data_IF_547566031127
#
_entry.id   IF_547566031127
#
_cell.length_a   1.000
_cell.length_b   1.000
_cell.length_c   1.000
_cell.angle_alpha   90.00
_cell.angle_beta   90.00
_cell.angle_gamma   90.00
#
_symmetry.space_group_name_H-M   'P 1'
#
loop_
_entity.id
_entity.type
_entity.pdbx_description
1 polymer ?
#
# COMPACT_ATOMS: atom_id res chain seq x y z
N UNK A 1 -10.89 -10.69 -7.11
CA UNK A 1 -11.45 -9.55 -7.29
C UNK A 1 -13.02 -9.11 -7.92
N UNK A 2 -13.19 -10.41 -8.08
CA UNK A 2 -14.94 -10.58 -8.24
C UNK A 2 -15.86 -9.86 -7.03
N UNK A 3 -15.36 -9.75 -6.16
CA UNK A 3 -16.03 -9.46 -4.65
C UNK A 3 -16.03 -8.03 -4.74
N UNK A 4 -15.26 -7.36 -5.89
CA UNK A 4 -15.24 -6.13 -5.87
C UNK A 4 -16.50 -5.00 -7.16
N UNK A 5 -16.90 -5.75 -7.68
CA UNK A 5 -17.70 -5.77 -8.99
C UNK A 5 -19.05 -4.93 -8.87
N UNK A 6 -19.96 -5.23 -7.64
CA UNK A 6 -21.17 -4.79 -7.03
C UNK A 6 -20.46 -3.23 -6.38
N UNK A 7 -19.52 -3.05 -5.75
CA UNK A 7 -19.09 -1.91 -5.53
C UNK A 7 -18.71 -0.58 -6.44
N UNK A 8 -17.99 -1.34 -7.72
CA UNK A 8 -17.20 -0.56 -8.41
C UNK A 8 -18.26 0.23 -9.20
N UNK A 9 -19.13 0.02 -9.09
CA UNK A 9 -20.32 0.89 -9.91
C UNK A 9 -20.59 2.15 -9.71
N UNK A 10 -19.99 2.75 -8.22
CA UNK A 10 -20.30 3.92 -8.16
C UNK A 10 -19.05 4.71 -8.93
N UNK A 11 -17.64 3.97 -8.94
CA UNK A 11 -16.71 4.61 -9.49
C UNK A 11 -16.50 4.14 -11.12
N UNK A 12 -17.04 3.22 -11.74
CA UNK A 12 -17.56 3.12 -13.09
C UNK A 12 -18.32 4.17 -13.77
N UNK A 13 -19.42 4.83 -12.83
CA UNK A 13 -20.33 5.62 -13.55
C UNK A 13 -20.31 7.28 -12.99
N UNK A 14 -19.38 7.20 -12.21
CA UNK A 14 -18.82 8.05 -11.38
C UNK A 14 -18.40 9.37 -12.69
N UNK A 15 -18.91 10.62 -12.66
CA UNK A 15 -18.26 11.59 -13.32
C UNK A 15 -17.25 12.05 -12.87
N UNK A 16 -16.45 13.12 -14.14
CA UNK A 16 -15.21 13.86 -13.46
C UNK A 16 -15.43 14.64 -12.44
N UNK A 17 -16.63 15.58 -12.41
CA UNK A 17 -17.48 16.35 -11.25
C UNK A 17 -17.55 15.33 -9.75
N UNK A 18 -18.09 14.21 -9.75
CA UNK A 18 -18.05 13.47 -8.91
C UNK A 18 -16.87 13.07 -7.90
N UNK A 19 -15.89 12.48 -8.83
CA UNK A 19 -14.49 12.06 -8.23
C UNK A 19 -13.70 13.42 -7.64
N UNK A 20 -14.03 14.97 -8.40
CA UNK A 20 -13.28 16.24 -7.57
C UNK A 20 -13.94 16.44 -6.71
N UNK A 21 -15.92 15.60 -6.21
CA UNK A 21 -16.21 16.18 -4.55
C UNK A 21 -15.53 15.23 -3.81
N UNK A 22 -15.53 13.99 -3.95
CA UNK A 22 -15.09 13.09 -3.18
C UNK A 22 -13.27 12.87 -3.05
N UNK A 23 -12.89 13.99 -3.96
CA UNK A 23 -11.36 14.18 -3.72
C UNK A 23 -11.43 15.25 -2.85
N UNK A 24 -12.07 16.24 -2.39
CA UNK A 24 -12.39 17.55 -1.73
C UNK A 24 -13.16 16.99 -0.56
N UNK A 25 -14.03 16.12 -0.40
CA UNK A 25 -14.65 15.22 0.95
C UNK A 25 -13.29 14.54 1.87
N UNK A 26 -12.10 14.02 0.66
CA UNK A 26 -11.66 13.51 1.55
C UNK A 26 -11.97 11.88 2.02
N UNK A 27 -12.85 11.37 0.85
CA UNK A 27 -13.87 10.36 0.78
C UNK A 27 -12.54 9.05 0.37
N UNK A 28 -11.88 9.34 -0.90
CA UNK A 28 -10.82 8.83 -1.74
C UNK A 28 -9.88 9.49 -1.88
N UNK A 29 -8.10 8.67 -1.39
CA UNK A 29 -7.45 9.16 -1.31
C UNK A 29 -6.75 10.12 -2.65
N UNK A 30 -5.71 11.29 -2.77
CA UNK A 30 -5.56 11.84 -4.21
C UNK A 30 -4.62 11.10 -5.37
N UNK A 31 -3.75 10.10 -4.63
CA UNK A 31 -3.31 9.18 -6.01
C UNK A 31 -4.50 8.55 -6.47
N UNK A 32 -5.32 8.11 -5.86
CA UNK A 32 -6.77 7.28 -6.10
C UNK A 32 -7.19 7.77 -6.87
N UNK A 33 -7.75 8.92 -6.85
CA UNK A 33 -9.18 10.17 -7.38
C UNK A 33 -7.90 10.24 -8.92
N UNK A 34 -6.90 10.16 -8.65
CA UNK A 34 -6.03 10.61 -10.12
C UNK A 34 -5.92 9.26 -11.31
N UNK A 35 -5.62 8.20 -10.59
CA UNK A 35 -6.24 7.02 -11.24
C UNK A 35 -8.03 6.72 -12.00
N UNK A 36 -8.53 7.11 -11.07
CA UNK A 36 -9.73 6.88 -11.54
C UNK A 36 -9.86 8.17 -12.75
N UNK A 37 -9.30 9.19 -12.97
CA UNK A 37 -9.40 9.82 -13.98
C UNK A 37 -8.45 9.32 -15.14
N UNK A 38 -7.92 8.20 -14.93
CA UNK A 38 -7.29 7.66 -16.16
C UNK A 38 -7.74 6.41 -16.49
N UNK A 39 -9.20 5.97 -16.14
CA UNK A 39 -10.20 4.95 -16.13
C UNK A 39 -10.05 4.30 -17.72
N UNK A 40 -9.85 3.61 -18.83
CA UNK A 40 -10.38 2.97 -20.17
C UNK A 40 -11.85 3.16 -20.30
N UNK A 41 -11.58 3.84 -21.51
CA UNK A 41 -13.62 3.85 -22.34
C UNK A 41 -14.14 2.36 -22.38
N UNK A 42 -13.36 1.46 -22.44
CA UNK A 42 -14.17 -0.17 -22.39
C UNK A 42 -14.56 -0.61 -20.98
N UNK A 43 -15.37 -1.05 -21.23
CA UNK A 43 -16.60 -1.00 -20.05
C UNK A 43 -15.99 -2.12 -19.16
N UNK A 44 -15.50 -3.31 -19.88
CA UNK A 44 -15.30 -4.18 -19.10
C UNK A 44 -13.60 -4.24 -18.81
N UNK A 45 -12.78 -3.03 -19.43
CA UNK A 45 -11.74 -2.97 -19.02
C UNK A 45 -11.93 -2.37 -17.95
N UNK A 46 -12.67 -1.25 -18.08
CA UNK A 46 -13.10 -0.07 -16.70
C UNK A 46 -13.60 -0.59 -15.27
N UNK A 47 -14.07 -1.83 -15.61
CA UNK A 47 -14.79 -2.11 -13.89
C UNK A 47 -12.96 -3.23 -13.69
N UNK A 48 -12.62 -3.62 -14.03
CA UNK A 48 -11.04 -4.52 -13.48
C UNK A 48 -10.53 -3.29 -13.43
N UNK A 49 -10.28 -2.13 -13.85
CA UNK A 49 -9.39 -1.24 -13.40
C UNK A 49 -9.66 -0.61 -12.22
N UNK A 50 -11.51 -0.34 -12.18
CA UNK A 50 -12.08 0.12 -10.77
C UNK A 50 -12.01 -0.81 -9.80
N UNK A 51 -12.14 -2.04 -10.10
CA UNK A 51 -11.84 -2.90 -8.83
C UNK A 51 -10.36 -2.99 -8.27
N UNK A 52 -9.39 -2.60 -9.28
CA UNK A 52 -7.92 -2.73 -8.47
C UNK A 52 -7.35 -0.84 -7.65
N UNK A 53 -8.26 -0.07 -8.25
CA UNK A 53 -8.19 1.06 -7.72
C UNK A 53 -8.85 1.08 -6.25
N UNK A 54 -10.20 0.75 -6.40
CA UNK A 54 -10.98 0.53 -5.14
C UNK A 54 -10.22 -0.51 -4.49
N UNK A 55 -9.73 -1.78 -4.47
CA UNK A 55 -8.99 -2.31 -3.98
C UNK A 55 -7.30 -1.79 -3.19
N UNK A 56 -6.89 -0.91 -3.69
CA UNK A 56 -5.83 0.03 -3.80
C UNK A 56 -6.17 1.26 -2.61
N UNK A 57 -7.46 1.45 -2.92
CA UNK A 57 -8.04 2.14 -1.35
C UNK A 57 -7.91 1.62 -0.20
N UNK A 58 -8.72 0.74 -0.54
CA UNK A 58 -9.09 0.02 0.89
C UNK A 58 -7.42 -0.80 1.40
N UNK A 59 -6.53 -1.03 0.65
CA UNK A 59 -5.09 -1.03 1.59
C UNK A 59 -4.42 0.48 2.17
N UNK A 60 -4.70 1.41 1.52
CA UNK A 60 -3.96 2.57 1.76
C UNK A 60 -5.03 3.07 3.44
N UNK A 61 -6.38 2.69 3.17
CA UNK A 61 -6.88 2.96 4.19
C UNK A 61 -6.78 2.17 5.13
N UNK A 62 -6.69 0.73 5.15
CA UNK A 62 -5.99 -0.28 6.26
C UNK A 62 -4.90 0.37 6.95
N UNK A 63 -3.87 0.91 5.76
CA UNK A 63 -2.46 1.09 6.56
C UNK A 63 -2.52 1.95 6.69
N UNK A 64 -3.19 3.18 6.93
CA UNK A 64 -3.64 4.49 7.83
C UNK A 64 -3.80 3.93 9.23
N UNK A 65 -4.56 3.10 9.28
CA UNK A 65 -5.24 2.57 10.33
C UNK A 65 -4.01 1.81 10.89
N UNK A 66 -3.68 0.71 10.45
CA UNK A 66 -2.40 -0.30 11.08
C UNK A 66 -1.59 0.41 12.08
N UNK A 67 -1.24 1.66 11.66
CA UNK A 67 -0.13 2.65 12.36
C UNK A 67 -0.87 2.63 13.75
N UNK A 68 -1.86 2.59 14.42
CA UNK A 68 -2.08 2.49 16.03
C UNK A 68 -1.35 1.23 16.71
N UNK A 69 -1.03 1.04 17.56
CA UNK A 69 -0.78 -0.02 18.39
C UNK A 69 -1.64 -1.39 18.49
N UNK A 70 -2.61 -0.93 18.19
CA UNK A 70 -4.06 -1.95 18.26
C UNK A 70 -5.07 -1.55 17.00
N UNK A 71 -5.84 -2.25 16.79
CA UNK A 71 -6.79 -1.85 15.79
C UNK A 71 -7.87 -2.79 16.74
N UNK A 72 -7.95 -1.66 17.94
CA UNK A 72 -9.28 -1.76 18.46
C UNK A 72 -10.29 -0.33 17.65
N UNK A 73 -11.26 -1.17 17.17
CA UNK A 73 -12.52 -0.25 16.14
C UNK A 73 -12.18 -0.48 14.45
N UNK A 74 -13.06 -0.13 13.72
CA UNK A 74 -13.23 -0.86 12.71
C UNK A 74 -11.98 -0.08 11.62
N UNK A 75 -11.13 -1.50 11.42
CA UNK A 75 -9.85 -1.61 10.32
C UNK A 75 -10.29 -0.56 9.14
N UNK A 76 -11.37 -0.80 8.38
CA UNK A 76 -11.34 -0.58 7.34
C UNK A 76 -12.84 0.19 7.20
N UNK A 77 -12.99 1.17 6.21
CA UNK A 77 -14.20 2.15 6.03
C UNK A 77 -15.74 1.34 5.85
N UNK A 78 -16.58 1.90 6.33
CA UNK A 78 -17.62 1.01 6.47
C UNK A 78 -18.21 0.12 5.20
N UNK A 79 -17.98 0.84 4.09
CA UNK A 79 -18.29 0.44 2.62
C UNK A 79 -17.56 -1.09 2.22
N UNK A 80 -16.26 -1.44 2.75
CA UNK A 80 -15.63 -2.05 2.46
C UNK A 80 -15.70 -3.95 2.94
N UNK A 81 -15.93 -4.47 1.61
CA UNK A 81 -16.71 -6.19 1.66
C UNK A 81 -15.59 -6.62 3.18
N UNK A 82 -16.86 -7.16 3.63
CA UNK A 82 -15.95 -8.04 5.12
C UNK A 82 -15.42 -8.94 4.39
N UNK A 83 -15.05 -10.26 3.16
CA UNK A 83 -14.64 -10.89 3.10
C UNK A 83 -13.02 -10.36 2.60
N UNK A 84 -13.25 -8.88 2.40
CA UNK A 84 -11.10 -8.17 1.75
C UNK A 84 -10.98 -8.20 3.55
N UNK A 85 -11.88 -7.53 4.30
CA UNK A 85 -11.09 -6.97 5.46
C UNK A 85 -10.68 -8.51 6.42
N UNK A 86 -11.45 -9.52 6.40
CA UNK A 86 -10.90 -10.91 7.04
C UNK A 86 -9.59 -11.25 6.36
N UNK A 87 -9.42 -11.28 5.08
CA UNK A 87 -8.48 -11.65 4.16
C UNK A 87 -7.43 -10.77 4.78
N UNK A 88 -7.99 -9.50 4.65
CA UNK A 88 -6.51 -8.04 4.63
C UNK A 88 -5.75 -8.49 6.56
N UNK A 89 -6.54 -8.75 7.09
CA UNK A 89 -6.17 -8.90 8.88
C UNK A 89 -5.44 -10.28 8.68
N UNK A 90 -6.01 -11.34 7.99
CA UNK A 90 -5.20 -12.93 8.55
C UNK A 90 -4.15 -12.30 7.52
N UNK A 91 -3.66 -11.48 6.59
CA UNK A 91 -2.11 -11.33 5.47
C UNK A 91 -1.63 -10.57 6.78
N UNK A 92 -2.05 -9.70 7.04
CA UNK A 92 -1.20 -8.32 7.14
C UNK A 92 -1.24 -8.04 8.93
N UNK A 93 -2.44 -8.63 10.17
CA UNK A 93 -2.12 -8.47 11.49
C UNK A 93 -1.84 -10.18 12.29
N UNK A 94 -1.69 -9.81 13.10
CA UNK A 94 -1.61 -10.88 14.35
C UNK A 94 -2.97 -10.71 15.56
N UNK A 95 -3.58 -11.47 15.60
CA UNK A 95 -4.68 -11.79 16.49
C UNK A 95 -4.33 -12.15 17.74
N UNK A 96 -4.59 -10.89 18.88
CA UNK A 96 -3.96 -11.51 20.16
C UNK A 96 -5.21 -11.45 20.86
N UNK A 97 -5.99 -12.19 22.02
CA UNK A 97 -6.83 -12.26 23.10
C UNK A 97 -6.67 -11.46 23.95
N UNK A 98 -6.94 -10.62 24.47
CA UNK A 98 -6.25 -9.80 25.55
C UNK A 98 -6.92 -10.31 26.63
N UNK A 99 -5.73 -10.85 27.44
CA UNK A 99 -6.54 -11.59 28.71
C UNK A 99 -7.83 -10.94 30.00
N UNK A 100 -7.43 -9.36 29.75
CA UNK A 100 -8.47 -9.12 30.76
C UNK A 100 -9.82 -8.49 30.37
N UNK A 101 -9.39 -8.22 28.84
CA UNK A 101 -11.03 -8.01 28.47
C UNK A 101 -11.46 -8.95 27.56
N UNK A 102 -11.34 -10.04 27.45
CA UNK A 102 -11.16 -11.42 26.35
C UNK A 102 -11.88 -11.16 24.77
N UNK A 103 -11.61 -9.86 24.62
CA UNK A 103 -11.80 -9.39 22.93
C UNK A 103 -10.56 -9.71 22.68
N UNK A 104 -10.61 -10.20 21.19
CA UNK A 104 -9.47 -10.08 19.97
C UNK A 104 -9.15 -8.87 19.72
N UNK A 105 -7.74 -8.35 19.76
CA UNK A 105 -7.00 -7.23 19.15
C UNK A 105 -6.24 -7.65 18.43
N UNK A 106 -6.60 -7.05 17.00
CA UNK A 106 -5.45 -7.31 16.11
C UNK A 106 -4.40 -6.76 16.29
N UNK A 107 -3.19 -6.37 16.08
CA UNK A 107 -1.86 -5.78 15.78
C UNK A 107 -1.17 -5.71 14.54
N UNK A 108 -0.39 -4.86 14.14
CA UNK A 108 0.03 -4.99 12.95
C UNK A 108 0.87 -5.06 13.06
N UNK A 109 2.51 -5.54 13.17
CA UNK A 109 3.97 -5.43 13.73
C UNK A 109 4.94 -5.17 12.30
N UNK A 110 5.86 -4.35 12.63
CA UNK A 110 6.67 -3.38 11.25
C UNK A 110 6.98 -4.27 10.57
N UNK A 111 7.39 -5.75 10.15
CA UNK A 111 7.25 -6.57 9.54
C UNK A 111 5.94 -7.33 8.49
N UNK A 112 5.00 -7.00 9.14
CA UNK A 112 3.75 -7.25 7.92
C UNK A 112 3.09 -5.63 7.76
N UNK A 113 3.97 -4.70 8.45
CA UNK A 113 3.71 -3.37 8.10
C UNK A 113 4.26 -3.28 6.74
N UNK A 114 5.31 -3.48 6.56
CA UNK A 114 6.18 -3.73 5.51
C UNK A 114 5.52 -4.18 3.96
N UNK A 115 5.77 -5.80 4.55
CA UNK A 115 4.31 -6.15 3.42
C UNK A 115 3.78 -5.70 2.88
N UNK A 116 2.83 -5.21 3.97
CA UNK A 116 1.35 -4.05 2.90
C UNK A 116 1.69 -2.91 2.83
N UNK A 117 2.91 -2.24 3.05
CA UNK A 117 3.99 -1.33 2.17
C UNK A 117 4.04 -1.89 0.66
N UNK A 118 4.52 -3.12 0.66
CA UNK A 118 5.14 -3.51 -0.65
C UNK A 118 4.21 -3.72 -1.39
N UNK A 119 3.51 -4.50 -0.94
CA UNK A 119 2.12 -4.84 -1.47
C UNK A 119 1.37 -3.66 -2.43
N UNK A 120 1.42 -2.80 -1.88
CA UNK A 120 0.53 -1.20 -2.00
C UNK A 120 1.38 -0.15 -3.28
N UNK A 121 2.60 -0.83 -3.07
CA UNK A 121 3.92 -0.57 -4.20
C UNK A 121 3.60 -0.99 -5.65
N UNK A 122 3.59 -2.45 -5.33
CA UNK A 122 3.63 -3.54 -6.44
C UNK A 122 2.00 -3.18 -7.33
N UNK A 123 0.65 -2.95 -6.46
CA UNK A 123 -0.32 -2.64 -6.90
C UNK A 123 -0.38 -1.58 -7.64
N UNK A 124 0.42 -0.35 -6.81
CA UNK A 124 0.60 1.08 -7.52
C UNK A 124 1.17 1.12 -9.05
N UNK A 125 2.11 -0.24 -9.09
CA UNK A 125 2.78 -0.19 -10.52
C UNK A 125 2.00 -0.89 -11.33
N UNK A 126 0.72 -1.92 -11.20
CA UNK A 126 0.51 -2.21 -11.77
C UNK A 126 -0.83 -1.35 -12.58
N UNK A 127 -1.40 -0.64 -11.91
CA UNK A 127 -2.47 0.18 -12.18
C UNK A 127 -1.58 1.89 -12.97
N UNK A 128 -0.53 1.74 -12.47
CA UNK A 128 -0.07 2.70 -13.24
C UNK A 128 0.80 2.65 -14.26
N UNK A 129 0.72 1.16 -14.87
CA UNK A 129 1.32 0.83 -15.84
C UNK A 129 3.45 0.55 -15.79
N UNK A 130 3.40 0.32 -14.63
CA UNK A 130 5.12 0.28 -14.14
C UNK A 130 5.50 1.89 -13.83
N UNK A 131 5.27 2.57 -13.93
CA UNK A 131 5.11 4.25 -13.51
C UNK A 131 4.69 4.69 -12.42
N UNK A 132 5.09 5.45 -11.44
CA UNK A 132 4.57 5.70 -10.19
C UNK A 132 5.33 6.88 -9.75
N UNK A 133 4.29 7.90 -9.67
CA UNK A 133 4.64 8.95 -8.61
C UNK A 133 4.80 8.74 -7.50
N UNK A 134 6.08 8.45 -7.06
CA UNK A 134 6.31 8.21 -5.68
C UNK A 134 6.05 9.37 -4.05
N UNK A 135 5.78 10.46 -4.96
CA UNK A 135 5.67 11.69 -4.10
C UNK A 135 4.07 11.33 -3.82
N UNK A 136 3.26 11.44 -5.34
CA UNK A 136 1.80 11.57 -4.82
C UNK A 136 1.19 10.34 -4.07
N UNK A 137 1.65 9.31 -4.01
CA UNK A 137 1.99 7.76 -3.72
C UNK A 137 2.22 7.95 -1.93
N UNK A 138 3.19 8.56 -2.06
CA UNK A 138 3.53 8.98 -0.24
C UNK A 138 2.51 10.18 0.45
N UNK A 139 2.16 10.78 -0.28
CA UNK A 139 0.81 12.01 0.03
C UNK A 139 -0.20 11.09 0.38
N UNK A 140 -0.37 10.31 -0.44
CA UNK A 140 -1.84 9.25 0.06
C UNK A 140 -1.47 8.67 1.16
N UNK A 141 -0.20 7.69 1.18
CA UNK A 141 0.22 7.06 2.30
C UNK A 141 0.09 7.53 3.74
N UNK A 142 0.51 9.12 3.71
CA UNK A 142 0.68 10.24 4.55
C UNK A 142 2.44 10.23 5.67
N UNK A 143 2.08 11.10 6.65
CA UNK A 143 3.36 11.38 7.19
C UNK A 143 4.01 10.14 7.63
N UNK A 144 3.14 8.89 7.68
CA UNK A 144 3.52 7.32 8.00
C UNK A 144 4.78 6.56 7.80
N UNK A 145 5.45 7.12 6.42
CA UNK A 145 6.09 7.10 5.85
C UNK A 145 7.37 7.90 5.03
N UNK A 146 8.56 8.19 5.71
CA UNK A 146 9.25 8.58 4.57
C UNK A 146 9.34 9.01 3.19
N UNK A 147 10.02 9.58 2.30
CA UNK A 147 9.96 9.37 0.97
C UNK A 147 11.45 8.29 0.65
N UNK A 148 12.48 8.49 1.55
CA UNK A 148 13.50 7.57 1.64
C UNK A 148 12.84 5.94 1.54
N UNK A 149 11.78 5.89 2.63
CA UNK A 149 11.73 4.45 3.21
C UNK A 149 10.91 3.76 1.79
N UNK A 150 10.18 4.28 1.00
CA UNK A 150 9.40 4.10 -0.14
C UNK A 150 9.94 4.30 -1.10
N UNK A 151 11.15 5.26 -1.54
CA UNK A 151 12.04 4.92 -2.51
C UNK A 151 13.36 3.65 -2.52
N UNK A 152 13.22 3.07 -1.22
CA UNK A 152 14.32 1.86 -0.65
C UNK A 152 13.56 0.69 -1.20
N UNK A 153 12.21 0.68 -1.15
CA UNK A 153 11.26 -0.31 -0.97
C UNK A 153 11.31 -0.49 -2.89
N UNK A 154 10.88 0.52 -3.15
CA UNK A 154 10.51 0.12 -5.11
C UNK A 154 12.41 0.32 -5.40
N UNK A 155 13.34 0.72 -4.82
CA UNK A 155 14.61 0.38 -5.37
C UNK A 155 14.30 -1.62 -4.90
N UNK A 156 14.16 -2.08 -3.84
CA UNK A 156 13.68 -3.61 -3.31
C UNK A 156 13.25 -4.40 -4.31
N UNK A 157 12.04 -3.55 -5.29
CA UNK A 157 11.22 -4.33 -6.09
C UNK A 157 12.12 -4.23 -7.14
N UNK A 158 12.76 -3.86 -7.34
CA UNK A 158 13.39 -3.63 -8.53
C UNK A 158 13.52 -2.36 -9.74
N UNK A 159 12.72 -1.47 -9.01
CA UNK A 159 12.27 -0.15 -9.90
C UNK A 159 13.40 0.95 -9.88
N UNK A 160 13.61 1.43 -10.95
CA UNK A 160 14.85 2.83 -10.82
C UNK A 160 14.00 3.95 -10.86
N UNK A 161 14.45 5.08 -9.77
CA UNK A 161 13.81 6.27 -9.04
C UNK A 161 14.18 6.91 -10.27
N UNK A 162 13.84 7.90 -10.59
CA UNK A 162 14.33 8.93 -11.17
C UNK A 162 13.80 10.39 -10.76
N UNK A 163 14.58 11.21 -10.91
CA UNK A 163 13.81 12.79 -10.40
C UNK A 163 13.29 13.07 -11.86
N UNK A 164 12.21 13.55 -12.18
CA UNK A 164 11.68 14.27 -12.86
C UNK A 164 10.76 15.85 -12.64
N UNK A 165 11.49 16.51 -12.79
CA UNK A 165 11.58 18.16 -12.73
C UNK A 165 11.28 17.83 -10.58
N UNK A 166 10.14 18.47 -10.50
CA UNK A 166 10.49 18.26 -8.72
C UNK A 166 9.80 16.64 -8.32
N UNK A 167 9.55 15.98 -8.72
CA UNK A 167 8.90 14.74 -8.06
C UNK A 167 9.72 13.36 -8.67
N UNK A 168 9.62 12.28 -7.80
CA UNK A 168 10.35 11.65 -7.54
C UNK A 168 9.42 10.36 -8.26
N UNK A 169 9.61 9.86 -9.54
CA UNK A 169 9.11 8.51 -10.16
C UNK A 169 9.72 7.45 -10.27
N UNK A 170 9.41 6.52 -10.04
CA UNK A 170 9.61 4.85 -10.13
C UNK A 170 9.45 4.25 -11.22
N UNK A 171 9.81 3.81 -11.59
CA UNK A 171 9.51 2.84 -13.10
C UNK A 171 10.49 1.43 -12.71
N UNK A 172 9.74 0.38 -13.45
CA UNK A 172 10.20 -0.76 -13.81
C UNK A 172 10.10 -1.25 -14.99
N UNK A 173 11.36 -1.22 -15.14
CA UNK A 173 11.85 -1.41 -16.67
C UNK A 173 12.47 -2.99 -16.63
N UNK A 174 12.36 -3.71 -17.98
CA UNK A 174 12.95 -4.72 -18.54
C UNK A 174 14.35 -4.97 -18.93
N UNK A 175 15.41 -5.26 -18.44
CA UNK A 175 15.11 -6.76 -17.37
C UNK A 175 15.32 -6.54 -16.03
N UNK A 176 14.40 -6.77 -15.42
CA UNK A 176 14.73 -6.75 -13.97
C UNK A 176 15.70 -6.44 -13.05
N UNK A 177 16.10 -4.81 -12.70
CA UNK A 177 17.06 -4.39 -11.90
C UNK A 177 17.17 -5.48 -10.56
N UNK A 178 18.37 -6.18 -10.23
CA UNK A 178 18.43 -6.82 -8.89
C UNK A 178 18.76 -5.60 -8.06
N UNK A 179 18.21 -6.11 -7.02
CA UNK A 179 18.19 -4.93 -6.14
C UNK A 179 19.83 -5.32 -5.48
N UNK A 180 20.08 -3.80 -5.71
CA UNK A 180 22.01 -4.20 -5.04
C UNK A 180 21.39 -4.30 -3.19
N UNK A 181 21.99 -5.73 -3.07
CA UNK A 181 22.45 -6.05 -1.69
C UNK A 181 23.41 -5.32 -0.85
N UNK A 182 23.08 -4.32 0.25
CA UNK A 182 23.59 -3.96 0.93
C UNK A 182 24.49 -5.00 1.31
N UNK A 183 26.29 -4.61 0.67
CA UNK A 183 27.18 -5.37 1.27
C UNK A 183 27.22 -4.82 2.86
N UNK A 184 27.13 -5.83 3.63
CA UNK A 184 27.26 -5.16 5.03
C UNK A 184 26.82 -6.05 6.08
N UNK A 185 26.00 -7.23 6.23
CA UNK A 185 26.07 -8.12 7.41
C UNK A 185 26.59 -9.07 7.24
N UNK A 186 27.79 -8.89 7.44
CA UNK A 186 28.67 -9.82 7.68
C UNK A 186 28.51 -10.81 9.09
N UNK A 187 27.89 -11.95 8.93
CA UNK A 187 27.42 -13.17 9.76
C UNK A 187 28.85 -13.35 9.72
N UNK A 188 29.45 -13.31 11.36
CA UNK A 188 29.67 -14.13 12.03
C UNK A 188 31.72 -13.60 11.54
N UNK A 189 32.27 -13.29 13.11
CA UNK A 189 33.85 -13.66 13.19
C UNK A 189 34.07 -14.11 14.77
N UNK A 190 34.48 -14.82 15.48
CA UNK A 190 34.46 -14.79 16.54
C UNK A 190 35.53 -14.08 16.57
N UNK A 191 35.16 -12.76 17.90
CA UNK A 191 36.72 -12.72 18.34
C UNK A 191 36.71 -12.94 19.94
N UNK A 192 37.25 -14.00 20.04
CA UNK A 192 38.57 -14.47 21.38
C UNK A 192 38.37 -13.71 22.83
N UNK A 193 37.64 -14.20 23.46
CA UNK A 193 38.33 -13.88 25.15
C UNK A 193 39.45 -14.08 25.52
N UNK A 194 40.40 -12.65 25.50
CA UNK A 194 41.53 -12.96 26.39
C UNK A 194 41.21 -12.67 28.05
N UNK A 195 41.87 -14.26 28.47
CA UNK A 195 42.06 -13.94 29.77
C UNK A 195 43.37 -12.39 29.82
N UNK A 196 43.29 -12.35 30.85
CA UNK A 196 44.86 -12.24 31.75
C UNK A 196 45.08 -12.26 33.04
N UNK A 197 45.66 -12.98 33.57
CA UNK A 197 45.89 -13.55 34.87
C UNK A 197 46.46 -12.27 35.95
#
# INVERSE_FOLDING_TARGET
>A
MLLLNDKCSQIVDGTKEDIQKWAKEGTYASFVCDQMKKLPVDHAERIKAASKILYLHYLIAFFKRSMFKRLSGKPFPDDAPRALQDKALQVYAIANINERTRKEVNTVPPRLRLKLTAHICILSLYICRFTVDVDSLRLSLGSSISILKLQDIFSELGCKIIKVAHTNVATLETPINKPKLKDGMSLGSNRKRKRTN
#
